data_IF_729272496457
#
_entry.id   IF_729272496457
#
_cell.length_a   1.000
_cell.length_b   1.000
_cell.length_c   1.000
_cell.angle_alpha   90.00
_cell.angle_beta   90.00
_cell.angle_gamma   90.00
#
_symmetry.space_group_name_H-M   'P 1'
#
loop_
_entity.id
_entity.type
_entity.pdbx_description
1 polymer ?
#
# COMPACT_ATOMS: atom_id res chain seq x y z
N UNK A 1 -11.19 6.91 38.55
CA UNK A 1 -11.26 7.94 37.37
C UNK A 1 -10.23 6.75 36.16
N UNK A 2 -11.64 5.96 35.07
CA UNK A 2 -11.16 4.91 33.90
C UNK A 2 -10.16 5.82 33.19
N UNK A 3 -9.54 6.44 32.64
CA UNK A 3 -9.24 6.66 31.41
C UNK A 3 -9.22 5.54 30.28
N UNK A 4 -10.47 5.50 29.96
CA UNK A 4 -10.05 5.07 28.40
C UNK A 4 -9.66 5.86 26.99
N UNK A 5 -8.06 5.52 27.07
CA UNK A 5 -7.21 5.66 26.27
C UNK A 5 -8.14 5.95 24.90
N UNK A 6 -9.00 6.79 24.14
CA UNK A 6 -9.39 7.22 23.19
C UNK A 6 -8.37 6.84 22.10
N UNK A 7 -8.41 5.73 21.64
CA UNK A 7 -7.58 5.41 21.02
C UNK A 7 -8.21 5.61 19.28
N UNK A 8 -8.18 6.81 18.96
CA UNK A 8 -8.92 7.66 17.69
C UNK A 8 -7.88 7.29 16.30
N UNK A 9 -7.73 6.92 15.38
CA UNK A 9 -6.57 6.67 14.55
C UNK A 9 -6.37 7.98 13.69
N UNK A 10 -6.15 8.95 14.33
CA UNK A 10 -6.38 10.21 13.55
C UNK A 10 -4.78 10.42 12.41
N UNK A 11 -6.02 10.57 11.40
CA UNK A 11 -5.20 10.37 10.19
C UNK A 11 -3.44 11.48 10.18
N UNK A 12 -2.30 10.97 10.44
CA UNK A 12 -1.57 11.79 10.52
C UNK A 12 -1.00 12.23 8.80
N UNK A 13 -0.67 13.26 8.61
CA UNK A 13 0.28 13.96 7.43
C UNK A 13 1.47 13.68 7.02
N UNK A 14 2.10 12.31 5.91
CA UNK A 14 3.22 12.05 5.38
C UNK A 14 3.08 13.16 4.30
N UNK A 15 4.74 14.05 4.27
CA UNK A 15 4.97 14.48 3.22
C UNK A 15 5.62 13.25 2.74
N UNK A 16 5.85 13.07 1.32
CA UNK A 16 6.39 12.22 0.51
C UNK A 16 6.99 13.31 -0.49
N UNK A 17 8.31 13.19 -0.52
CA UNK A 17 9.01 13.40 -2.44
C UNK A 17 8.71 12.30 -3.30
N UNK A 18 8.00 12.97 -4.60
CA UNK A 18 8.28 12.27 -5.86
C UNK A 18 8.54 12.41 -6.60
N UNK A 19 9.04 12.50 -7.78
CA UNK A 19 9.64 12.89 -8.91
C UNK A 19 7.95 13.09 -9.69
N UNK A 20 8.22 13.66 -10.99
CA UNK A 20 7.60 13.58 -11.65
C UNK A 20 6.80 12.76 -12.48
N UNK A 21 7.39 12.03 -12.91
CA UNK A 21 7.24 10.80 -13.79
C UNK A 21 6.26 9.69 -12.32
N UNK A 22 6.92 9.12 -10.95
CA UNK A 22 6.01 8.49 -9.80
C UNK A 22 4.29 9.54 -9.72
N UNK A 23 4.47 10.98 -9.91
CA UNK A 23 3.45 11.92 -9.77
C UNK A 23 2.19 10.93 -11.19
N UNK A 24 2.71 11.01 -12.31
CA UNK A 24 2.04 10.95 -13.48
C UNK A 24 1.29 9.67 -13.19
N UNK A 25 1.96 8.67 -12.50
CA UNK A 25 1.73 7.06 -12.64
C UNK A 25 0.57 6.71 -11.41
N UNK A 26 0.42 7.77 -10.64
CA UNK A 26 -0.50 7.61 -9.62
C UNK A 26 -2.09 8.61 -10.27
N UNK A 27 -1.48 9.38 -11.13
CA UNK A 27 -2.64 9.74 -11.44
C UNK A 27 -3.50 8.98 -13.10
N UNK A 28 -2.39 8.72 -13.74
CA UNK A 28 -3.07 7.23 -14.18
C UNK A 28 -3.91 6.49 -13.76
N UNK A 29 -3.42 5.57 -12.86
CA UNK A 29 -4.14 4.67 -11.61
C UNK A 29 -5.52 5.34 -11.32
N UNK A 30 -5.14 6.80 -11.14
CA UNK A 30 -6.70 7.88 -10.65
C UNK A 30 -7.56 7.79 -11.51
N UNK A 31 -6.98 8.19 -12.73
CA UNK A 31 -7.90 8.24 -13.74
C UNK A 31 -8.56 6.73 -14.38
N UNK A 32 -7.89 5.90 -14.69
CA UNK A 32 -8.55 4.66 -15.17
C UNK A 32 -9.54 4.13 -14.17
N UNK A 33 -9.30 4.07 -13.08
CA UNK A 33 -10.40 4.02 -11.86
C UNK A 33 -11.80 4.97 -12.59
N UNK A 34 -11.59 6.05 -12.86
CA UNK A 34 -12.31 7.31 -13.05
C UNK A 34 -13.46 6.43 -13.97
N UNK A 35 -12.37 6.11 -14.97
CA UNK A 35 -13.31 5.69 -16.48
C UNK A 35 -13.49 4.36 -16.47
N UNK A 36 -13.19 3.18 -15.82
CA UNK A 36 -13.29 2.21 -15.72
C UNK A 36 -14.75 1.66 -14.68
N UNK A 37 -14.92 2.49 -13.62
CA UNK A 37 -15.95 2.10 -12.24
C UNK A 37 -16.47 3.66 -12.10
N UNK A 38 -16.13 4.58 -12.89
CA UNK A 38 -16.94 6.01 -12.81
C UNK A 38 -16.54 6.79 -11.37
N UNK A 39 -15.69 5.99 -10.59
CA UNK A 39 -15.39 6.53 -9.59
C UNK A 39 -13.36 7.11 -9.35
N UNK A 40 -12.72 7.79 -9.35
CA UNK A 40 -11.75 8.34 -9.14
C UNK A 40 -11.47 8.06 -7.60
N UNK A 41 -10.30 7.15 -7.97
CA UNK A 41 -9.08 6.97 -6.56
C UNK A 41 -8.02 8.13 -6.98
N UNK A 42 -8.00 8.61 -5.47
CA UNK A 42 -6.92 9.94 -4.92
C UNK A 42 -6.19 9.51 -4.94
N UNK A 43 -4.81 10.09 -5.25
CA UNK A 43 -3.29 9.84 -5.08
C UNK A 43 -3.37 9.32 -3.25
N UNK A 44 -4.09 10.00 -2.48
CA UNK A 44 -3.74 9.89 -0.88
C UNK A 44 -4.32 8.18 -0.30
N UNK A 45 -5.47 8.06 -1.62
CA UNK A 45 -6.27 6.47 -1.37
C UNK A 45 -5.73 5.79 -1.83
N UNK A 46 -4.58 5.99 -2.75
CA UNK A 46 -3.89 4.64 -3.86
C UNK A 46 -2.25 4.58 -2.23
N UNK A 47 -2.10 5.49 -2.59
CA UNK A 47 -1.00 5.44 -1.21
C UNK A 47 -1.56 5.15 0.46
N UNK A 48 -2.27 5.16 0.56
CA UNK A 48 -2.73 4.36 2.23
C UNK A 48 -3.31 3.07 1.52
N UNK A 49 -4.16 2.61 0.66
CA UNK A 49 -4.22 1.08 0.11
C UNK A 49 -3.05 0.28 -0.08
N UNK A 50 -1.89 0.99 -1.18
CA UNK A 50 -0.42 0.12 -0.07
C UNK A 50 0.11 0.25 0.95
N UNK A 51 -0.05 1.22 1.52
CA UNK A 51 0.28 1.07 3.00
C UNK A 51 -0.51 -0.42 3.86
N UNK A 52 -1.73 0.18 3.62
CA UNK A 52 -2.55 -0.77 3.94
C UNK A 52 -2.52 -2.55 3.79
N UNK A 53 -2.39 -2.50 2.56
CA UNK A 53 -1.78 -3.21 1.77
C UNK A 53 -0.17 -4.18 2.36
N UNK A 54 0.60 -3.39 2.19
CA UNK A 54 2.11 -4.09 2.85
C UNK A 54 1.93 -4.53 4.30
N UNK A 55 1.56 -4.04 5.11
CA UNK A 55 0.97 -3.83 6.89
C UNK A 55 0.17 -5.34 6.94
N UNK A 56 -0.11 -5.83 6.07
CA UNK A 56 -1.26 -7.46 5.99
C UNK A 56 -0.24 -8.40 5.36
N UNK A 57 1.38 -8.07 5.54
CA UNK A 57 2.02 -8.45 4.78
C UNK A 57 3.35 -9.04 6.04
N UNK A 58 4.14 -10.10 5.96
CA UNK A 58 5.34 -10.49 6.94
C UNK A 58 6.49 -9.28 6.67
N UNK A 59 6.32 -8.70 5.74
CA UNK A 59 7.41 -7.45 5.10
C UNK A 59 7.84 -6.64 6.68
N UNK A 60 9.22 -6.83 6.96
CA UNK A 60 9.60 -6.34 8.49
C UNK A 60 10.73 -5.35 7.95
N UNK A 61 11.08 -4.45 8.60
CA UNK A 61 12.60 -3.56 8.32
C UNK A 61 13.91 -4.49 8.60
N UNK A 62 13.54 -5.80 8.78
CA UNK A 62 15.36 -6.60 9.12
C UNK A 62 15.67 -6.89 7.62
N UNK A 63 16.78 -6.75 8.27
CA UNK A 63 17.66 -6.43 6.59
C UNK A 63 17.70 -5.78 5.91
N UNK A 64 16.67 -4.97 5.57
CA UNK A 64 16.48 -3.73 5.02
C UNK A 64 17.51 -2.59 5.32
N UNK A 65 19.01 -2.38 4.43
CA UNK A 65 19.44 -1.67 4.26
C UNK A 65 19.31 -0.25 3.76
N UNK A 66 18.49 -0.21 2.46
CA UNK A 66 18.58 0.79 1.57
C UNK A 66 16.93 0.25 0.77
N UNK A 67 16.38 1.45 0.07
CA UNK A 67 15.63 1.34 -1.02
C UNK A 67 14.93 -0.21 -1.79
N UNK A 68 16.17 -0.46 -2.92
CA UNK A 68 16.51 -1.36 -3.24
C UNK A 68 16.32 -3.03 -2.48
N UNK A 69 16.78 -3.30 -1.14
CA UNK A 69 16.54 -3.94 -0.43
C UNK A 69 14.93 -4.43 -0.01
N UNK A 70 13.98 -2.94 0.66
CA UNK A 70 12.69 -2.74 0.35
C UNK A 70 12.25 -3.06 -0.80
N UNK A 71 12.28 -2.60 -1.82
CA UNK A 71 11.71 -3.20 -3.49
C UNK A 71 12.34 -4.67 -3.64
N UNK A 72 13.01 -5.23 -3.16
CA UNK A 72 13.04 -6.55 -3.39
C UNK A 72 12.53 -7.36 -1.96
N UNK A 73 11.95 -7.08 -1.26
CA UNK A 73 11.15 -7.54 0.05
C UNK A 73 9.65 -7.32 -0.57
N UNK A 74 9.54 -6.23 -1.58
CA UNK A 74 7.73 -6.32 -1.83
C UNK A 74 7.47 -6.99 -2.60
N UNK A 75 8.17 -6.83 -3.83
CA UNK A 75 8.47 -8.02 -4.31
C UNK A 75 7.90 -9.69 -4.61
N UNK A 76 9.31 -10.11 -4.06
CA UNK A 76 9.08 -11.32 -3.18
C UNK A 76 8.13 -11.49 -2.18
N UNK A 77 7.21 -10.27 -1.34
CA UNK A 77 5.94 -11.14 -0.85
C UNK A 77 4.39 -10.87 -1.77
N UNK A 78 4.90 -10.34 -3.01
CA UNK A 78 3.91 -10.08 -3.81
C UNK A 78 3.15 -11.43 -4.47
N UNK A 79 4.88 -11.83 -4.76
CA UNK A 79 5.02 -13.21 -6.08
C UNK A 79 4.38 -14.25 -4.41
N UNK A 80 4.10 -14.12 -3.58
CA UNK A 80 4.28 -15.27 -2.62
C UNK A 80 2.44 -15.22 -2.50
N UNK A 81 2.03 -14.11 -1.97
CA UNK A 81 0.79 -13.68 -2.14
C UNK A 81 -0.38 -14.00 -3.18
N UNK A 82 0.12 -13.60 -4.71
CA UNK A 82 0.01 -14.41 -5.51
C UNK A 82 -0.17 -16.05 -5.80
N UNK A 83 1.05 -16.71 -5.43
CA UNK A 83 0.53 -18.21 -5.41
C UNK A 83 -0.25 -18.64 -4.28
N UNK A 84 -0.32 -18.16 -3.17
CA UNK A 84 -1.45 -18.40 -2.41
C UNK A 84 -2.81 -18.39 -2.38
N UNK A 85 -2.77 -17.16 -3.87
CA UNK A 85 -4.23 -16.93 -4.13
C UNK A 85 -4.56 -17.77 -5.47
N UNK A 86 -3.55 -18.26 -6.42
CA UNK A 86 -4.22 -19.36 -7.06
C UNK A 86 -4.03 -20.36 -6.52
N UNK A 87 -3.66 -20.73 -5.22
CA UNK A 87 -3.89 -22.23 -4.90
C UNK A 87 -5.43 -21.97 -4.99
N UNK A 88 -6.24 -23.24 -5.35
CA UNK A 88 -7.74 -23.64 -5.23
C UNK A 88 -7.91 -23.74 -3.98
N UNK A 89 -9.14 -22.90 -3.37
CA UNK A 89 -9.54 -22.98 -1.99
C UNK A 89 -9.86 -24.75 -1.84
N UNK A 90 -8.68 -25.30 -0.95
CA UNK A 90 -9.70 -26.46 -0.41
C UNK A 90 -11.22 -26.00 0.58
N UNK A 91 -12.19 -26.70 0.25
CA UNK A 91 -13.16 -26.73 0.30
C UNK A 91 -13.79 -26.17 2.07
#
# INVERSE_FOLDING_TARGET
MNNKSDNRETPQRVIALLDRSEIDFLDSLGKDSLFSTGSKLTRTKILKALVDTLMKTDITGKDIKGRDDLERAIVACMHKVFEEAAKPKEQ
#
